data_IF_500305058865
#
_entry.id   IF_500305058865
#
_cell.length_a   1.000
_cell.length_b   1.000
_cell.length_c   1.000
_cell.angle_alpha   90.00
_cell.angle_beta   90.00
_cell.angle_gamma   90.00
#
_symmetry.space_group_name_H-M   'P 1'
#
loop_
_entity.id
_entity.type
_entity.pdbx_description
1 polymer ?
#
# COMPACT_ATOMS: atom_id res chain seq x y z
N UNK A 1 -13.42 -17.83 6.49
CA UNK A 1 -12.87 -18.30 5.26
C UNK A 1 -11.02 -18.14 4.99
N UNK A 2 -10.47 -19.14 5.92
CA UNK A 2 -9.16 -19.16 6.69
C UNK A 2 -8.14 -19.31 4.82
N UNK A 3 -9.24 -19.80 3.70
CA UNK A 3 -8.64 -20.33 2.28
C UNK A 3 -8.89 -19.15 1.73
N UNK A 4 -9.19 -18.33 1.55
CA UNK A 4 -9.51 -17.27 0.32
C UNK A 4 -8.53 -16.27 1.59
N UNK A 5 -8.22 -16.05 2.40
CA UNK A 5 -6.62 -15.49 2.76
C UNK A 5 -5.76 -16.08 2.29
N UNK A 6 -5.32 -17.40 2.68
CA UNK A 6 -3.97 -17.89 2.32
C UNK A 6 -3.33 -18.00 0.90
N UNK A 7 -4.30 -17.84 0.25
CA UNK A 7 -4.22 -17.78 -1.63
C UNK A 7 -4.27 -15.98 -1.35
N UNK A 8 -4.83 -15.37 -1.05
CA UNK A 8 -4.32 -13.81 -1.43
C UNK A 8 -3.30 -13.79 -0.70
N UNK A 9 -2.77 -14.01 0.65
CA UNK A 9 -0.90 -14.09 1.00
C UNK A 9 0.08 -14.99 0.12
N UNK A 10 -0.39 -16.01 -0.43
CA UNK A 10 0.55 -16.76 -1.21
C UNK A 10 0.63 -15.76 -2.65
N UNK A 11 -0.40 -14.86 -3.14
CA UNK A 11 -0.04 -14.32 -4.63
C UNK A 11 0.49 -13.23 -3.82
N UNK A 12 0.49 -12.27 -2.72
CA UNK A 12 1.24 -11.14 -2.13
C UNK A 12 2.75 -11.55 -2.55
N UNK A 13 2.65 -12.89 -1.60
CA UNK A 13 4.28 -13.01 -1.79
C UNK A 13 5.12 -13.15 -2.99
N UNK A 14 4.41 -13.81 -4.13
CA UNK A 14 4.74 -13.97 -5.15
C UNK A 14 4.94 -12.89 -6.13
N UNK A 15 3.61 -11.69 -5.95
CA UNK A 15 4.23 -10.55 -6.72
C UNK A 15 5.32 -9.90 -5.90
N UNK A 16 5.64 -9.82 -4.47
CA UNK A 16 6.32 -9.13 -4.03
C UNK A 16 7.66 -9.71 -4.25
N UNK A 17 7.96 -11.06 -4.44
CA UNK A 17 9.47 -11.51 -5.04
C UNK A 17 9.44 -11.39 -6.81
N UNK A 18 8.64 -11.05 -7.23
CA UNK A 18 8.82 -10.37 -8.76
C UNK A 18 9.09 -8.48 -8.91
N UNK A 19 8.50 -8.12 -7.79
CA UNK A 19 8.84 -6.41 -7.78
C UNK A 19 10.46 -6.36 -7.11
N UNK A 20 11.12 -7.19 -6.22
CA UNK A 20 12.23 -7.00 -5.83
C UNK A 20 13.25 -7.58 -6.63
N UNK A 21 13.09 -9.07 -7.54
CA UNK A 21 14.05 -9.27 -8.01
C UNK A 21 14.30 -9.68 -9.64
N UNK A 22 13.44 -9.18 -10.55
CA UNK A 22 13.32 -9.25 -11.81
C UNK A 22 13.78 -8.15 -11.89
N UNK A 23 14.94 -8.27 -13.23
CA UNK A 23 15.55 -7.74 -13.77
C UNK A 23 14.85 -7.00 -15.22
N UNK A 24 13.91 -7.06 -15.10
CA UNK A 24 12.83 -6.21 -16.28
C UNK A 24 12.15 -5.46 -15.41
N UNK A 25 12.47 -4.42 -15.82
CA UNK A 25 10.73 -3.21 -14.97
C UNK A 25 9.88 -2.98 -15.56
N UNK A 26 9.62 -3.46 -16.77
CA UNK A 26 8.24 -4.05 -16.72
C UNK A 26 7.72 -4.97 -16.00
N UNK A 27 8.29 -5.93 -16.22
CA UNK A 27 7.54 -6.96 -14.99
C UNK A 27 7.77 -6.51 -13.17
N UNK A 28 8.50 -5.68 -13.41
CA UNK A 28 8.72 -5.01 -12.03
C UNK A 28 7.44 -4.14 -11.40
N UNK A 29 7.37 -3.27 -12.21
CA UNK A 29 6.12 -2.72 -12.50
C UNK A 29 4.48 -3.31 -12.63
N UNK A 30 4.41 -4.28 -13.32
CA UNK A 30 3.22 -5.50 -13.28
C UNK A 30 2.90 -5.80 -12.16
N UNK A 31 4.14 -6.28 -11.47
CA UNK A 31 3.97 -6.83 -9.62
C UNK A 31 3.43 -5.73 -8.71
N UNK A 32 3.77 -4.82 -9.07
CA UNK A 32 3.56 -3.42 -8.70
C UNK A 32 1.62 -3.19 -8.57
N UNK A 33 1.54 -3.02 -10.04
CA UNK A 33 0.07 -2.87 -10.21
C UNK A 33 -0.83 -3.77 -9.59
N UNK A 34 -0.66 -4.89 -9.87
CA UNK A 34 -1.22 -6.37 -9.35
C UNK A 34 -1.68 -6.22 -7.89
N UNK A 35 -0.87 -6.63 -6.88
CA UNK A 35 -0.14 -5.69 -5.53
C UNK A 35 -1.26 -4.82 -5.49
N UNK A 36 -1.76 -3.75 -6.17
CA UNK A 36 -2.65 -2.96 -5.96
C UNK A 36 -4.14 -3.54 -6.24
N UNK A 37 -4.45 -4.21 -7.53
CA UNK A 37 -5.57 -4.39 -8.21
C UNK A 37 -5.99 -5.51 -7.20
N UNK A 38 -5.73 -6.24 -6.76
CA UNK A 38 -5.79 -8.00 -5.80
C UNK A 38 -6.70 -6.90 -4.30
N UNK A 39 -6.43 -5.62 -4.15
CA UNK A 39 -7.60 -4.79 -2.93
C UNK A 39 -7.21 -5.27 -1.92
N UNK A 40 -6.15 -5.79 -1.09
CA UNK A 40 -5.76 -6.10 -0.47
C UNK A 40 -4.76 -5.42 0.71
N UNK A 41 -5.04 -4.50 2.00
CA UNK A 41 -4.08 -4.04 2.78
C UNK A 41 -2.96 -5.04 2.99
N UNK A 42 -2.89 -6.10 3.17
CA UNK A 42 -1.49 -6.67 3.43
C UNK A 42 -0.59 -6.62 2.04
N UNK A 43 -1.04 -5.84 0.96
CA UNK A 43 -0.35 -5.29 0.14
C UNK A 43 0.45 -4.01 0.21
N UNK A 44 0.03 -3.59 1.60
CA UNK A 44 0.82 -2.38 1.47
C UNK A 44 2.08 -1.64 1.80
N UNK A 45 2.32 -3.12 2.60
CA UNK A 45 4.07 -3.05 2.91
C UNK A 45 5.02 -2.99 1.82
N UNK A 46 4.51 -4.00 1.08
CA UNK A 46 5.48 -4.05 -0.22
C UNK A 46 5.25 -2.90 -1.26
N UNK A 47 3.95 -2.19 -1.47
CA UNK A 47 3.67 -0.84 -2.38
C UNK A 47 4.71 0.08 -1.56
N UNK A 48 4.40 0.31 -0.09
CA UNK A 48 5.60 1.15 0.90
C UNK A 48 7.19 1.23 0.15
N UNK A 49 7.53 -0.02 -0.28
CA UNK A 49 8.64 -0.25 -0.13
C UNK A 49 8.81 -0.05 -1.33
N UNK A 50 7.94 0.36 -2.68
CA UNK A 50 8.02 0.36 -3.85
C UNK A 50 8.23 2.15 -4.18
N UNK A 51 7.78 3.10 -3.14
CA UNK A 51 7.99 4.11 -3.17
C UNK A 51 9.28 4.70 -2.85
N UNK A 52 10.14 3.57 -2.06
CA UNK A 52 11.90 3.93 -2.19
C UNK A 52 12.26 3.17 -3.42
N UNK A 53 11.77 3.12 -4.31
CA UNK A 53 12.39 2.54 -5.37
C UNK A 53 13.27 3.67 -6.50
N UNK A 54 14.38 3.29 -7.22
CA UNK A 54 15.01 4.42 -7.92
C UNK A 54 14.19 4.80 -9.37
N UNK A 55 13.59 4.05 -9.33
CA UNK A 55 12.46 4.34 -10.93
C UNK A 55 11.26 4.98 -10.28
N UNK A 56 11.23 6.16 -11.19
CA UNK A 56 10.25 7.27 -10.90
C UNK A 56 8.91 6.27 -11.51
N UNK A 57 8.80 5.64 -12.40
CA UNK A 57 7.62 5.23 -12.89
C UNK A 57 7.25 4.11 -11.96
N UNK A 58 7.82 3.25 -11.63
CA UNK A 58 8.06 2.48 -10.12
C UNK A 58 7.13 3.16 -9.16
N UNK A 59 7.68 4.60 -8.82
CA UNK A 59 7.15 4.98 -7.55
C UNK A 59 5.85 6.07 -7.87
N UNK A 60 5.38 6.00 -9.20
CA UNK A 60 4.34 6.28 -9.78
C UNK A 60 3.15 5.27 -9.47
N UNK A 61 3.68 4.18 -10.23
CA UNK A 61 2.51 3.22 -9.77
C UNK A 61 2.23 3.02 -8.59
N UNK A 62 3.31 2.67 -7.59
CA UNK A 62 3.03 2.72 -5.98
C UNK A 62 2.08 3.35 -5.76
N UNK A 63 2.12 4.59 -5.73
CA UNK A 63 1.43 5.50 -5.63
C UNK A 63 -0.07 5.22 -5.76
N UNK A 64 -0.45 4.80 -7.33
CA UNK A 64 -1.61 4.49 -7.54
C UNK A 64 -1.90 3.34 -7.01
N UNK A 65 -1.25 2.34 -7.01
CA UNK A 65 -1.57 0.82 -6.30
C UNK A 65 -2.04 1.24 -4.63
N UNK A 66 -1.20 1.91 -4.08
CA UNK A 66 -1.55 2.17 -2.61
C UNK A 66 -3.13 3.09 -2.27
N UNK A 67 -3.66 3.88 -3.18
CA UNK A 67 -5.01 4.61 -3.62
C UNK A 67 -5.71 3.69 -3.70
N UNK A 68 -5.36 2.38 -4.35
CA UNK A 68 -6.42 1.52 -4.79
C UNK A 68 -6.67 0.87 -3.50
N UNK A 69 -5.72 -0.17 -3.23
CA UNK A 69 -5.51 -0.54 -1.81
C UNK A 69 -6.19 0.26 -0.69
N UNK A 70 -5.94 1.14 -0.07
CA UNK A 70 -6.32 1.72 0.98
C UNK A 70 -7.70 2.64 1.01
N UNK A 71 -8.05 3.06 -0.39
CA UNK A 71 -9.21 3.31 -0.77
C UNK A 71 -8.66 5.24 -0.37
N UNK A 72 -7.43 5.58 -0.09
CA UNK A 72 -7.33 6.80 0.39
C UNK A 72 -6.73 7.57 -0.92
N UNK A 73 -7.05 9.30 -1.02
CA UNK A 73 -6.48 10.23 -2.11
C UNK A 73 -5.22 10.68 -1.49
N UNK A 74 -4.29 10.57 -1.01
CA UNK A 74 -2.82 11.49 -0.45
C UNK A 74 -2.59 12.28 -1.86
N UNK A 75 -3.13 12.44 -3.14
CA UNK A 75 -2.79 12.78 -4.84
C UNK A 75 -1.24 11.92 -4.78
N UNK A 76 -0.89 12.92 -5.72
CA UNK A 76 0.32 11.93 -6.28
C UNK A 76 2.12 12.25 -5.73
N UNK A 77 1.72 12.65 -4.41
CA UNK A 77 3.13 12.98 -3.37
C UNK A 77 3.70 11.41 -3.26
N UNK A 78 4.39 11.42 -3.33
CA UNK A 78 5.12 9.76 -2.57
C UNK A 78 5.97 10.38 -1.44
N UNK A 79 5.83 11.55 -0.58
CA UNK A 79 6.87 11.47 0.63
C UNK A 79 4.85 11.47 1.30
N UNK A 80 3.78 12.19 0.81
CA UNK A 80 2.88 12.15 1.61
C UNK A 80 2.47 10.71 1.93
N UNK A 81 2.51 9.47 0.92
CA UNK A 81 2.37 8.27 0.71
C UNK A 81 3.33 7.61 1.54
N UNK A 82 4.93 7.69 2.01
CA UNK A 82 5.66 7.33 2.71
C UNK A 82 5.32 7.82 4.12
N UNK A 83 4.97 8.94 4.63
CA UNK A 83 4.58 9.41 5.98
C UNK A 83 3.47 8.62 6.09
N UNK A 84 2.21 8.56 5.95
CA UNK A 84 0.97 7.21 5.59
C UNK A 84 1.15 5.77 6.02
N UNK A 85 2.38 5.32 4.84
CA UNK A 85 3.13 3.83 5.18
C UNK A 85 3.76 3.64 6.38
N UNK A 86 4.28 4.42 6.91
CA UNK A 86 4.66 4.14 8.44
C UNK A 86 3.96 3.74 9.13
N UNK A 87 2.72 4.48 9.24
CA UNK A 87 1.55 4.22 10.30
C UNK A 87 0.57 4.19 9.70
N UNK A 88 0.14 3.29 9.25
CA UNK A 88 -1.33 3.52 7.69
C UNK A 88 -2.42 3.69 9.38
N UNK A 89 -2.44 3.57 10.52
CA UNK A 89 -3.53 3.84 11.27
C UNK A 89 -3.40 4.89 12.22
N UNK A 90 -2.17 5.89 12.69
CA UNK A 90 -2.70 7.09 12.94
C UNK A 90 -3.22 8.02 11.75
N UNK A 91 -3.68 7.51 10.93
CA UNK A 91 -4.74 8.34 9.75
C UNK A 91 -5.91 7.61 9.99
N UNK A 92 -6.12 6.92 10.80
CA UNK A 92 -8.01 6.36 10.96
C UNK A 92 -8.42 6.88 12.19
N UNK A 93 -7.75 7.64 13.12
CA UNK A 93 -7.64 8.41 14.11
C UNK A 93 -8.01 9.94 14.61
N UNK A 94 -8.34 10.60 13.06
CA UNK A 94 -8.65 11.87 13.49
C UNK A 94 -9.76 12.15 13.74
N UNK A 95 -10.53 11.35 13.85
CA UNK A 95 -11.85 11.54 15.18
C UNK A 95 -11.93 10.82 15.92
N UNK A 96 -11.12 10.89 17.21
CA UNK A 96 -11.59 10.29 18.01
C UNK A 96 -10.68 11.18 19.82
N UNK A 97 -10.34 12.29 19.55
CA UNK A 97 -10.15 12.97 20.44
C UNK A 97 -11.77 13.81 21.24
N UNK A 98 -12.28 14.27 20.09
CA UNK A 98 -13.81 15.67 20.48
C UNK A 98 -14.95 14.08 20.59
N UNK A 99 -14.89 13.15 20.16
CA UNK A 99 -15.72 12.27 21.06
C UNK A 99 -15.55 12.04 22.39
N UNK A 100 -14.20 11.78 23.09
CA UNK A 100 -13.99 11.45 24.07
C UNK A 100 -14.38 12.62 25.21
N UNK A 101 -14.11 13.53 24.56
CA UNK A 101 -13.80 15.17 25.13
C UNK A 101 -15.60 15.42 25.61
N UNK A 102 -16.57 14.84 24.71
CA UNK A 102 -18.01 14.90 24.80
C UNK A 102 -18.53 14.12 25.58
N UNK A 103 -18.16 13.16 26.32
CA UNK A 103 -18.84 11.81 26.61
C UNK A 103 -18.32 11.92 28.67
N UNK A 104 -17.29 12.67 28.83
CA UNK A 104 -16.48 13.01 30.07
C UNK A 104 -16.92 14.18 30.80
N UNK A 105 -17.64 15.10 29.82
CA UNK A 105 -18.40 16.64 30.64
C UNK A 105 -20.15 16.26 30.11
#
# INVERSE_FOLDING_TARGET
DAWVEIGGDEAIRHLANRFRSDEDIDVRLHAVRDLGSLGNEAAIPVLAEALEAPDPAIQFRAVASLKEVSGRDLGNDVNAWREWAVDPSAYREEWSVAEVWRQIF
#
